data_IF_571081262518
#
_entry.id   IF_571081262518
#
_cell.length_a   1.000
_cell.length_b   1.000
_cell.length_c   1.000
_cell.angle_alpha   90.00
_cell.angle_beta   90.00
_cell.angle_gamma   90.00
#
_symmetry.space_group_name_H-M   'P 1'
#
loop_
_entity.id
_entity.type
_entity.pdbx_description
1 polymer ?
#
# COMPACT_ATOMS: atom_id res chain seq x y z
N UNK A 1 19.38 -16.58 -59.61
CA UNK A 1 19.72 -15.47 -58.97
C UNK A 1 18.48 -15.89 -57.61
N UNK A 2 18.49 -16.11 -57.02
CA UNK A 2 17.48 -15.80 -55.75
C UNK A 2 17.52 -14.66 -55.07
N UNK A 3 17.00 -13.22 -55.24
CA UNK A 3 16.74 -12.56 -54.86
C UNK A 3 15.63 -12.60 -53.78
N UNK A 4 16.78 -12.82 -52.36
CA UNK A 4 16.06 -12.54 -51.56
C UNK A 4 15.72 -11.16 -51.02
N UNK A 5 14.34 -10.43 -51.23
CA UNK A 5 13.87 -8.70 -50.76
C UNK A 5 13.99 -9.34 -49.48
N UNK A 6 15.10 -8.59 -48.85
CA UNK A 6 15.25 -7.96 -47.41
C UNK A 6 14.15 -6.89 -47.25
N UNK A 7 13.33 -7.12 -46.43
CA UNK A 7 12.30 -5.90 -45.57
C UNK A 7 13.50 -4.85 -45.75
N UNK A 8 13.24 -3.94 -46.22
CA UNK A 8 14.28 -3.07 -45.96
C UNK A 8 14.01 -1.77 -45.04
N UNK A 9 13.03 -2.12 -43.86
CA UNK A 9 13.00 -1.92 -42.91
C UNK A 9 12.64 -2.33 -41.44
N UNK A 10 12.93 -3.40 -41.14
CA UNK A 10 12.64 -3.13 -39.45
C UNK A 10 12.49 -1.73 -38.89
N UNK A 11 11.18 -1.15 -39.31
CA UNK A 11 11.26 -0.10 -38.29
C UNK A 11 10.35 -1.16 -37.12
N UNK A 12 11.07 -0.68 -35.53
CA UNK A 12 10.79 -1.58 -34.67
C UNK A 12 9.72 -1.06 -33.99
N UNK A 13 8.42 -0.92 -35.12
CA UNK A 13 7.76 -0.19 -33.83
C UNK A 13 6.14 -1.26 -34.52
N UNK A 14 5.48 -1.22 -33.16
CA UNK A 14 4.96 -2.23 -32.95
C UNK A 14 5.34 -3.05 -31.40
N UNK A 15 4.44 -3.42 -31.02
CA UNK A 15 4.28 -4.45 -29.74
C UNK A 15 5.23 -5.17 -29.61
N UNK A 16 5.77 -5.67 -28.75
CA UNK A 16 6.57 -7.37 -28.50
C UNK A 16 6.34 -8.26 -29.42
N UNK A 17 4.67 -8.22 -29.06
CA UNK A 17 3.84 -9.73 -29.64
C UNK A 17 4.12 -9.55 -31.61
N UNK A 18 3.84 -8.58 -31.85
CA UNK A 18 3.55 -7.99 -33.48
C UNK A 18 5.06 -8.27 -33.95
N UNK A 19 5.82 -7.71 -33.42
CA UNK A 19 7.67 -8.22 -33.46
C UNK A 19 8.09 -9.70 -33.61
N UNK A 20 7.12 -10.53 -32.42
CA UNK A 20 7.41 -11.80 -32.72
C UNK A 20 6.68 -12.35 -33.97
N UNK A 21 5.29 -11.94 -34.11
CA UNK A 21 4.68 -12.39 -35.16
C UNK A 21 5.40 -12.52 -36.95
N UNK A 22 5.66 -11.22 -36.61
CA UNK A 22 7.12 -10.64 -38.18
C UNK A 22 8.04 -11.60 -38.15
N UNK A 23 8.92 -12.29 -36.66
CA UNK A 23 9.85 -13.08 -37.22
C UNK A 23 9.24 -14.56 -37.07
N UNK A 24 8.17 -14.95 -36.82
CA UNK A 24 7.70 -16.38 -37.05
C UNK A 24 7.48 -16.36 -38.65
N UNK A 25 6.78 -15.33 -39.22
CA UNK A 25 6.57 -14.76 -40.46
C UNK A 25 7.98 -15.31 -41.56
N UNK A 26 8.89 -14.39 -41.25
CA UNK A 26 9.83 -14.48 -42.34
C UNK A 26 10.71 -15.56 -41.74
N UNK A 27 10.93 -16.66 -40.44
CA UNK A 27 11.47 -17.60 -40.57
C UNK A 27 10.72 -18.83 -41.31
N UNK A 28 9.29 -19.11 -41.37
CA UNK A 28 8.62 -19.67 -42.15
C UNK A 28 8.84 -19.41 -43.36
N UNK A 29 8.76 -18.43 -44.08
CA UNK A 29 9.59 -17.73 -45.45
C UNK A 29 10.85 -18.65 -45.61
N UNK A 30 11.28 -18.34 -44.62
CA UNK A 30 13.53 -18.96 -44.91
C UNK A 30 13.11 -20.75 -45.10
N UNK A 31 12.15 -21.48 -44.32
CA UNK A 31 12.17 -22.99 -44.21
C UNK A 31 11.78 -22.97 -45.49
N UNK A 32 10.68 -22.68 -46.25
CA UNK A 32 9.98 -22.80 -47.36
C UNK A 32 10.88 -22.57 -48.96
N UNK A 33 11.93 -21.49 -48.53
CA UNK A 33 12.52 -21.27 -49.49
C UNK A 33 13.97 -22.52 -49.51
N UNK A 34 14.73 -22.82 -48.81
CA UNK A 34 15.07 -23.83 -48.46
C UNK A 34 14.48 -25.04 -48.67
N UNK A 35 13.56 -25.44 -48.12
CA UNK A 35 13.04 -26.80 -49.02
C UNK A 35 12.76 -26.37 -50.26
N UNK A 36 12.31 -25.62 -50.96
CA UNK A 36 12.37 -25.43 -52.57
C UNK A 36 13.32 -25.62 -53.03
N UNK A 37 14.61 -25.31 -52.76
CA UNK A 37 16.31 -25.40 -52.95
C UNK A 37 16.68 -26.97 -53.13
N UNK A 38 16.11 -27.77 -52.21
CA UNK A 38 16.44 -28.83 -51.89
C UNK A 38 15.83 -29.82 -52.62
N UNK A 39 15.00 -29.41 -53.08
CA UNK A 39 14.06 -30.27 -54.43
C UNK A 39 13.84 -30.40 -55.78
N UNK A 40 15.83 -30.25 -55.66
CA UNK A 40 16.51 -30.48 -57.34
C UNK A 40 16.49 -29.28 -58.14
N UNK A 41 16.11 -27.98 -58.02
CA UNK A 41 16.01 -27.05 -58.68
C UNK A 41 17.87 -26.74 -59.22
N UNK A 42 18.36 -26.88 -59.84
CA UNK A 42 20.04 -26.35 -59.76
C UNK A 42 20.17 -24.98 -59.94
N UNK A 43 19.52 -23.74 -59.30
CA UNK A 43 20.00 -22.76 -58.71
C UNK A 43 21.00 -22.39 -57.50
N UNK A 44 21.93 -22.85 -57.85
CA UNK A 44 23.08 -22.12 -57.71
C UNK A 44 24.05 -21.96 -56.02
N UNK A 45 22.80 -22.56 -55.13
CA UNK A 45 23.74 -22.89 -53.75
C UNK A 45 23.83 -24.05 -53.61
N UNK A 46 25.27 -24.32 -53.48
CA UNK A 46 26.02 -25.49 -53.16
C UNK A 46 25.53 -26.58 -51.53
N UNK A 47 25.65 -27.73 -52.12
CA UNK A 47 25.05 -28.44 -50.55
C UNK A 47 25.57 -28.31 -49.32
N UNK A 48 26.96 -28.07 -49.10
CA UNK A 48 27.36 -27.12 -48.50
C UNK A 48 26.98 -25.56 -47.58
N UNK A 49 26.54 -24.87 -48.38
CA UNK A 49 25.98 -23.62 -48.24
C UNK A 49 24.08 -23.81 -47.48
N UNK A 50 23.67 -25.07 -48.16
CA UNK A 50 22.61 -25.23 -47.53
C UNK A 50 22.62 -26.13 -46.43
N UNK A 51 24.01 -26.74 -45.81
CA UNK A 51 23.91 -27.12 -45.08
C UNK A 51 24.00 -26.49 -43.93
N UNK A 52 24.68 -25.17 -44.05
CA UNK A 52 25.10 -24.37 -43.19
C UNK A 52 24.02 -23.32 -42.84
N UNK A 53 23.13 -22.55 -43.87
CA UNK A 53 22.33 -22.04 -43.65
C UNK A 53 20.60 -22.48 -42.91
N UNK A 54 20.59 -24.03 -42.86
CA UNK A 54 19.94 -25.35 -42.06
C UNK A 54 20.28 -24.87 -41.21
N UNK A 55 21.53 -25.35 -40.27
CA UNK A 55 22.07 -24.58 -39.17
C UNK A 55 21.90 -24.04 -38.55
N UNK A 56 21.85 -23.14 -38.95
CA UNK A 56 22.02 -21.67 -38.80
C UNK A 56 20.18 -20.80 -38.46
N UNK A 57 19.52 -21.76 -39.58
CA UNK A 57 18.12 -21.92 -38.83
C UNK A 57 17.38 -22.39 -38.13
N UNK A 58 18.01 -23.83 -37.39
CA UNK A 58 17.72 -24.41 -36.22
C UNK A 58 18.26 -23.19 -34.97
N UNK A 59 19.59 -23.01 -35.10
CA UNK A 59 19.61 -21.60 -34.10
C UNK A 59 18.65 -20.59 -33.73
N UNK A 60 18.89 -20.05 -35.15
CA UNK A 60 17.20 -19.20 -35.04
C UNK A 60 15.82 -19.72 -34.33
N UNK A 61 15.65 -20.61 -34.90
CA UNK A 61 14.41 -21.00 -34.20
C UNK A 61 14.69 -21.32 -32.89
N UNK A 62 15.54 -21.98 -32.29
CA UNK A 62 15.83 -22.14 -30.72
C UNK A 62 15.84 -20.82 -29.99
N UNK A 63 16.76 -19.87 -30.56
CA UNK A 63 16.44 -18.50 -30.01
C UNK A 63 15.45 -18.04 -29.75
N UNK A 64 14.44 -18.16 -31.13
CA UNK A 64 12.91 -17.38 -30.93
C UNK A 64 12.21 -18.56 -30.04
N UNK A 65 12.36 -19.64 -29.98
CA UNK A 65 11.37 -20.86 -28.96
C UNK A 65 12.15 -20.01 -27.22
N UNK A 66 13.18 -20.03 -27.21
CA UNK A 66 13.95 -19.45 -25.61
C UNK A 66 13.30 -17.89 -25.69
N UNK A 67 13.50 -17.29 -26.57
CA UNK A 67 12.47 -15.33 -26.64
C UNK A 67 11.34 -16.18 -26.04
N UNK A 68 10.64 -16.24 -26.66
CA UNK A 68 9.04 -16.86 -26.76
C UNK A 68 8.89 -17.33 -24.85
N UNK A 69 9.50 -18.18 -24.79
CA UNK A 69 9.55 -18.90 -23.06
C UNK A 69 9.75 -18.10 -22.30
N UNK A 70 10.62 -16.30 -22.46
CA UNK A 70 10.69 -15.88 -22.04
C UNK A 70 9.88 -14.24 -22.23
N UNK A 71 9.54 -14.51 -23.19
CA UNK A 71 8.39 -13.21 -23.41
C UNK A 71 7.04 -13.52 -22.73
N UNK A 72 6.78 -14.63 -22.84
CA UNK A 72 5.47 -15.38 -22.90
C UNK A 72 5.69 -14.82 -21.08
N UNK A 73 6.30 -14.28 -20.65
CA UNK A 73 6.35 -14.09 -18.81
C UNK A 73 6.19 -12.58 -18.66
N UNK A 74 4.71 -12.13 -18.82
CA UNK A 74 3.91 -11.03 -18.01
C UNK A 74 4.56 -11.40 -16.32
N UNK A 75 3.65 -10.73 -15.93
CA UNK A 75 3.21 -11.62 -14.35
C UNK A 75 3.59 -12.88 -14.19
N UNK A 76 4.25 -13.40 -13.14
CA UNK A 76 4.05 -14.69 -13.17
C UNK A 76 2.57 -15.09 -12.66
N UNK A 77 1.96 -16.30 -13.53
CA UNK A 77 0.69 -16.37 -12.87
C UNK A 77 0.99 -16.72 -11.54
N UNK A 78 -0.36 -16.92 -11.28
CA UNK A 78 -0.71 -17.19 -9.75
C UNK A 78 -1.22 -15.75 -8.90
N UNK A 79 -0.55 -16.16 -7.81
CA UNK A 79 -0.86 -14.90 -6.56
C UNK A 79 -2.21 -15.44 -5.97
N UNK A 80 -1.91 -14.70 -4.61
CA UNK A 80 -3.32 -14.70 -3.91
C UNK A 80 -3.03 -13.57 -2.97
N UNK A 81 -4.51 -13.04 -2.55
CA UNK A 81 -4.44 -11.65 -1.80
C UNK A 81 -3.48 -11.60 -1.16
N UNK A 82 -2.33 -10.24 -0.95
CA UNK A 82 -1.95 -10.34 0.34
C UNK A 82 -0.25 -10.55 -0.33
N UNK A 83 -0.11 -11.24 -1.41
CA UNK A 83 1.38 -11.44 -2.13
C UNK A 83 1.88 -10.29 -2.52
N UNK A 84 3.30 -9.99 -2.85
CA UNK A 84 3.62 -8.70 -3.29
C UNK A 84 4.36 -9.53 -4.69
N UNK A 85 4.53 -9.12 -5.68
CA UNK A 85 5.47 -9.75 -6.42
C UNK A 85 7.14 -9.05 -6.07
N UNK A 86 8.01 -10.00 -5.72
CA UNK A 86 9.50 -9.80 -5.80
C UNK A 86 10.21 -10.27 -6.62
N UNK A 87 11.59 -9.68 -6.77
CA UNK A 87 12.54 -10.17 -7.34
C UNK A 87 13.14 -11.40 -6.75
N UNK A 88 13.36 -12.80 -7.32
CA UNK A 88 14.35 -13.78 -6.37
C UNK A 88 15.15 -14.00 -6.21
N UNK A 89 16.00 -13.33 -7.41
CA UNK A 89 17.76 -13.47 -7.82
C UNK A 89 18.16 -12.18 -8.75
N UNK A 90 19.51 -11.75 -8.76
CA UNK A 90 19.92 -10.80 -9.87
C UNK A 90 19.52 -11.20 -10.93
N UNK A 91 18.79 -12.26 -11.39
CA UNK A 91 19.23 -12.45 -12.85
C UNK A 91 17.66 -11.94 -13.63
N UNK A 92 17.70 -11.18 -14.39
CA UNK A 92 16.94 -10.42 -15.19
C UNK A 92 15.31 -11.64 -15.19
N UNK A 93 14.31 -10.92 -15.09
CA UNK A 93 12.90 -11.48 -14.95
C UNK A 93 12.95 -12.74 -13.40
N UNK A 94 13.73 -13.19 -13.07
CA UNK A 94 13.53 -14.07 -11.91
C UNK A 94 12.56 -13.38 -10.94
N UNK A 95 11.61 -13.07 -11.17
CA UNK A 95 10.29 -12.62 -10.31
C UNK A 95 9.20 -13.80 -9.88
N UNK A 96 8.90 -13.84 -8.77
CA UNK A 96 7.78 -14.63 -8.53
C UNK A 96 7.27 -13.98 -6.70
N UNK A 97 5.72 -14.50 -6.24
CA UNK A 97 4.90 -13.86 -5.90
C UNK A 97 5.61 -14.64 -4.42
N UNK A 98 5.07 -14.12 -3.11
CA UNK A 98 6.04 -14.13 -2.27
C UNK A 98 5.17 -13.82 -1.39
N UNK A 99 4.40 -14.13 -0.22
CA UNK A 99 3.86 -13.54 1.27
C UNK A 99 4.97 -12.54 1.82
N UNK A 100 4.73 -10.89 1.85
CA UNK A 100 5.67 -9.95 2.69
C UNK A 100 6.49 -11.27 3.96
N UNK A 101 7.30 -11.42 3.95
CA UNK A 101 8.02 -12.17 5.65
C UNK A 101 7.84 -11.11 6.34
N UNK A 102 7.35 -11.47 7.54
CA UNK A 102 7.21 -10.66 8.72
C UNK A 102 7.67 -9.75 9.25
N UNK A 103 8.35 -9.05 8.23
CA UNK A 103 9.03 -7.69 8.37
C UNK A 103 8.36 -6.85 7.43
N UNK A 104 7.22 -6.67 6.84
CA UNK A 104 6.30 -6.31 5.37
C UNK A 104 6.03 -5.25 6.15
N UNK A 105 6.09 -3.83 5.54
CA UNK A 105 5.52 -2.99 5.89
C UNK A 105 4.35 -3.20 6.48
N UNK A 106 3.90 -2.60 7.73
CA UNK A 106 2.48 -2.48 7.99
C UNK A 106 1.45 -1.94 7.72
N UNK A 107 0.47 -2.04 6.81
CA UNK A 107 -0.38 -1.47 5.77
C UNK A 107 -1.74 -1.14 6.01
N UNK A 108 -2.25 -0.16 5.95
CA UNK A 108 -3.58 0.25 6.32
C UNK A 108 -4.49 -0.63 5.67
N UNK A 109 -5.05 -1.55 6.80
CA UNK A 109 -6.29 -2.42 6.20
C UNK A 109 -7.82 -2.12 5.40
N UNK A 110 -8.16 -0.84 6.83
CA UNK A 110 -9.14 -0.17 6.86
C UNK A 110 -8.87 0.94 7.41
N UNK A 111 -9.91 2.04 7.10
CA UNK A 111 -9.99 3.68 7.64
C UNK A 111 -11.42 3.97 7.37
N UNK A 112 -11.48 5.23 7.99
CA UNK A 112 -13.02 5.14 7.98
C UNK A 112 -13.44 6.67 8.80
N UNK A 113 -14.20 7.19 9.16
CA UNK A 113 -14.93 7.87 10.01
C UNK A 113 -16.28 7.93 10.76
N UNK A 114 -16.20 8.31 12.45
CA UNK A 114 -17.68 7.51 12.73
C UNK A 114 -17.85 8.90 13.96
N UNK A 115 -18.88 9.81 13.62
CA UNK A 115 -18.93 11.14 14.23
C UNK A 115 -17.14 12.05 13.72
N UNK A 116 -17.09 12.61 14.85
CA UNK A 116 -15.47 13.56 14.81
C UNK A 116 -14.73 12.30 14.92
N UNK A 117 -14.62 11.19 14.98
CA UNK A 117 -13.81 10.03 14.63
C UNK A 117 -13.38 9.97 13.49
N UNK A 118 -11.99 10.11 13.36
CA UNK A 118 -11.20 9.64 12.13
C UNK A 118 -10.37 8.30 12.50
N UNK A 119 -10.37 7.48 12.24
CA UNK A 119 -9.77 6.38 12.56
C UNK A 119 -8.77 5.16 10.96
N UNK A 120 -7.78 4.27 11.42
CA UNK A 120 -7.65 3.61 10.80
C UNK A 120 -6.60 2.07 10.97
N UNK A 121 -6.74 0.84 10.91
CA UNK A 121 -6.66 -0.38 10.58
C UNK A 121 -5.33 -0.51 10.30
N UNK A 122 -4.40 -1.18 10.95
CA UNK A 122 -3.32 -1.79 10.37
C UNK A 122 -3.36 -3.28 10.08
N UNK A 123 -2.80 -4.11 9.36
CA UNK A 123 -2.42 -5.52 9.14
C UNK A 123 -2.12 -6.61 10.75
N UNK A 124 -1.41 -5.54 11.14
CA UNK A 124 -0.38 -5.97 12.24
C UNK A 124 -1.71 -6.00 13.43
N UNK A 125 -2.87 -5.88 13.30
CA UNK A 125 -3.93 -5.62 14.64
C UNK A 125 -3.33 -4.36 15.64
N UNK A 126 -2.82 -3.58 15.04
CA UNK A 126 -2.72 -2.03 16.05
C UNK A 126 -3.81 -1.28 14.88
N UNK A 127 -4.95 -0.41 15.36
CA UNK A 127 -5.38 0.47 15.33
C UNK A 127 -4.93 2.31 16.09
N UNK A 128 -5.03 3.31 15.10
CA UNK A 128 -5.30 4.40 15.60
C UNK A 128 -6.17 5.25 15.13
N UNK A 129 -7.20 6.10 16.48
CA UNK A 129 -7.87 7.03 16.25
C UNK A 129 -7.57 8.55 16.36
N UNK A 130 -8.40 9.63 16.05
CA UNK A 130 -8.15 10.69 16.76
C UNK A 130 -9.16 12.02 16.20
N UNK A 131 -9.67 12.47 16.98
CA UNK A 131 -10.73 13.36 17.52
C UNK A 131 -10.61 14.56 17.73
N UNK A 132 -11.58 15.56 17.60
CA UNK A 132 -11.13 17.19 17.88
C UNK A 132 -12.41 17.14 18.15
N UNK A 133 -12.78 17.30 19.61
CA UNK A 133 -13.76 18.16 20.40
C UNK A 133 -14.28 19.62 20.95
N UNK A 134 -15.12 20.35 20.44
CA UNK A 134 -15.17 21.18 21.26
C UNK A 134 -16.44 21.40 22.52
N UNK A 135 -15.51 21.83 23.70
CA UNK A 135 -15.79 21.79 24.55
C UNK A 135 -16.68 23.13 24.87
N UNK A 136 -17.92 23.50 25.58
CA UNK A 136 -18.65 24.79 26.05
C UNK A 136 -17.18 25.54 27.13
N UNK A 137 -17.77 26.90 26.86
CA UNK A 137 -16.71 27.80 27.86
C UNK A 137 -16.50 27.09 29.52
N UNK A 138 -15.63 27.06 29.79
CA UNK A 138 -15.18 26.50 31.45
C UNK A 138 -14.94 27.94 31.83
N UNK A 139 -15.70 28.27 33.34
CA UNK A 139 -15.38 28.89 34.54
C UNK A 139 -14.56 28.14 35.71
N UNK A 140 -13.40 28.60 35.75
CA UNK A 140 -12.44 28.12 36.56
C UNK A 140 -12.37 29.36 37.87
N UNK A 141 -13.19 28.76 38.67
CA UNK A 141 -13.27 29.48 39.46
C UNK A 141 -13.35 29.46 41.17
N UNK A 142 -13.22 27.79 40.87
CA UNK A 142 -13.19 26.83 42.14
C UNK A 142 -11.65 26.45 42.51
N UNK A 143 -11.00 26.56 43.30
CA UNK A 143 -9.58 26.04 43.83
C UNK A 143 -9.75 24.66 44.23
N UNK A 144 -9.68 23.79 44.05
CA UNK A 144 -9.91 22.39 44.70
C UNK A 144 -8.70 21.65 44.40
N UNK A 145 -7.87 21.94 44.09
CA UNK A 145 -6.26 20.98 43.81
C UNK A 145 -5.39 21.65 44.49
N UNK A 146 -5.45 21.92 45.37
CA UNK A 146 -4.50 23.68 46.38
C UNK A 146 -4.48 24.79 45.53
N UNK A 147 -3.45 25.21 45.04
CA UNK A 147 -3.33 26.68 44.55
C UNK A 147 -4.45 26.42 43.12
N UNK A 148 -4.68 25.60 42.53
CA UNK A 148 -4.95 25.37 41.20
C UNK A 148 -6.55 25.73 41.17
N UNK A 149 -6.83 26.27 40.00
CA UNK A 149 -8.25 27.02 39.80
C UNK A 149 -8.75 25.27 38.91
N UNK A 150 -9.85 24.57 39.11
CA UNK A 150 -10.89 23.53 38.17
C UNK A 150 -11.78 24.62 37.62
N UNK A 151 -12.47 23.79 36.29
CA UNK A 151 -13.85 23.85 36.45
C UNK A 151 -14.80 22.81 37.18
N UNK A 152 -15.70 23.56 37.72
CA UNK A 152 -16.44 22.57 38.61
C UNK A 152 -16.78 21.46 37.68
N UNK A 153 -16.66 20.61 38.38
CA UNK A 153 -16.82 19.01 38.31
C UNK A 153 -16.79 18.00 37.44
N UNK A 154 -16.58 18.60 35.84
CA UNK A 154 -16.31 18.05 35.39
C UNK A 154 -15.56 18.65 33.88
N UNK A 155 -14.13 19.38 33.83
CA UNK A 155 -13.93 20.20 32.97
C UNK A 155 -14.23 19.77 31.14
N UNK A 156 -14.67 18.57 31.22
CA UNK A 156 -15.17 18.45 29.60
C UNK A 156 -16.19 18.07 29.50
N UNK A 157 -17.61 18.67 29.48
CA UNK A 157 -18.78 18.31 29.22
C UNK A 157 -18.94 17.90 27.69
N UNK A 158 -18.14 17.07 27.53
CA UNK A 158 -18.33 15.65 26.17
C UNK A 158 -18.75 14.74 26.63
N UNK A 159 -19.62 14.85 26.10
CA UNK A 159 -21.07 13.35 26.26
C UNK A 159 -20.44 12.38 26.17
N UNK A 160 -20.28 11.60 26.96
CA UNK A 160 -19.74 10.34 27.19
C UNK A 160 -19.74 9.37 25.84
N UNK A 161 -20.98 9.10 25.27
CA UNK A 161 -21.25 9.09 23.92
C UNK A 161 -20.55 9.79 23.29
N UNK A 162 -20.20 10.91 23.14
CA UNK A 162 -19.04 11.40 21.66
C UNK A 162 -17.86 10.81 21.60
N UNK A 163 -18.03 10.49 23.45
CA UNK A 163 -16.59 9.87 23.05
C UNK A 163 -16.13 8.38 22.91
N UNK A 164 -17.72 7.87 22.20
CA UNK A 164 -17.42 6.14 21.99
C UNK A 164 -16.29 6.19 21.11
N UNK A 165 -15.03 5.25 21.14
CA UNK A 165 -14.78 4.82 20.31
C UNK A 165 -15.43 3.99 19.03
N UNK A 166 -15.31 4.28 17.37
CA UNK A 166 -16.09 3.45 16.33
C UNK A 166 -15.43 2.18 16.46
N UNK A 167 -14.89 1.69 17.75
CA UNK A 167 -14.81 0.06 18.17
C UNK A 167 -13.76 -0.27 19.10
N UNK A 168 -13.83 -1.10 19.55
CA UNK A 168 -13.53 -1.34 20.92
C UNK A 168 -12.09 -2.06 20.79
N UNK A 169 -11.06 -1.89 21.80
CA UNK A 169 -9.55 -2.30 21.51
C UNK A 169 -10.09 -3.40 22.36
N UNK A 170 -8.95 -4.44 22.37
CA UNK A 170 -8.65 -5.82 22.96
C UNK A 170 -7.49 -5.67 24.75
N UNK A 171 -7.14 -4.56 24.13
CA UNK A 171 -6.72 -4.36 25.08
C UNK A 171 -6.45 -2.42 25.46
N UNK A 172 -6.08 -2.10 26.35
CA UNK A 172 -6.17 -0.63 27.05
C UNK A 172 -4.93 0.23 26.28
N UNK A 173 -5.54 0.76 24.92
CA UNK A 173 -5.10 1.81 24.81
C UNK A 173 -4.37 2.96 25.02
N UNK A 174 -3.12 3.43 24.35
CA UNK A 174 -2.33 4.56 24.62
C UNK A 174 -3.13 6.05 24.27
N UNK A 175 -3.52 6.59 25.08
CA UNK A 175 -4.35 8.00 24.98
C UNK A 175 -3.87 9.02 25.25
N UNK A 176 -3.09 9.95 24.35
CA UNK A 176 -3.26 11.37 24.34
C UNK A 176 -3.60 12.44 24.22
N UNK A 177 -4.33 13.39 25.25
CA UNK A 177 -5.12 14.70 25.23
C UNK A 177 -4.18 15.88 24.45
N UNK A 178 -4.43 16.67 23.95
CA UNK A 178 -4.20 17.95 23.92
C UNK A 178 -5.49 19.09 23.77
N UNK A 179 -5.06 19.75 25.06
CA UNK A 179 -6.13 21.06 25.04
C UNK A 179 -6.07 21.95 23.94
N UNK A 180 -6.49 23.05 23.50
CA UNK A 180 -6.11 24.38 22.24
C UNK A 180 -7.26 25.26 23.11
N UNK A 181 -6.97 26.04 23.67
CA UNK A 181 -7.15 27.72 23.57
C UNK A 181 -7.38 29.07 22.91
N UNK A 182 -8.12 29.24 22.56
CA UNK A 182 -7.99 30.78 22.19
C UNK A 182 -6.59 31.71 23.14
N UNK A 183 -7.66 31.75 24.27
CA UNK A 183 -6.42 32.92 25.22
C UNK A 183 -6.36 32.17 26.35
N UNK A 184 -5.22 31.71 27.27
CA UNK A 184 -4.34 31.41 28.18
C UNK A 184 -4.11 30.20 28.64
N UNK A 185 -3.27 29.34 29.30
CA UNK A 185 -2.95 28.41 29.49
C UNK A 185 -4.26 27.45 30.34
N UNK A 186 -4.11 26.50 30.14
CA UNK A 186 -4.40 25.20 30.67
C UNK A 186 -4.04 24.02 30.76
N UNK A 187 -4.15 23.37 31.64
CA UNK A 187 -3.67 21.77 31.83
C UNK A 187 -5.07 20.71 31.82
N UNK A 188 -4.50 19.56 31.72
CA UNK A 188 -5.15 18.40 31.34
C UNK A 188 -4.87 17.10 32.76
N UNK A 189 -5.62 17.31 33.31
CA UNK A 189 -5.48 16.29 34.24
C UNK A 189 -6.16 14.50 34.34
N UNK A 190 -5.72 13.82 34.49
CA UNK A 190 -7.00 12.53 34.37
C UNK A 190 -7.66 12.92 35.63
N UNK A 191 -8.79 12.31 34.87
CA UNK A 191 -9.83 12.03 36.08
C UNK A 191 -10.24 10.93 36.52
N UNK A 192 -10.31 10.52 37.99
CA UNK A 192 -10.45 9.45 38.53
C UNK A 192 -12.13 9.22 38.14
N UNK A 193 -12.63 8.62 37.31
CA UNK A 193 -14.01 8.81 36.95
C UNK A 193 -13.94 6.77 36.92
N UNK A 194 -14.49 6.47 37.86
CA UNK A 194 -14.73 4.89 38.31
C UNK A 194 -15.34 4.30 36.87
N UNK A 195 -13.99 4.42 35.92
CA UNK A 195 -14.79 3.67 34.45
C UNK A 195 -13.50 2.77 34.15
N UNK A 196 -13.26 2.08 34.93
CA UNK A 196 -12.71 0.97 34.61
C UNK A 196 -12.86 -0.03 33.58
N UNK A 197 -13.79 -0.25 32.91
CA UNK A 197 -14.95 -0.73 32.15
C UNK A 197 -14.93 -0.41 30.70
N UNK A 198 -14.66 0.89 30.57
CA UNK A 198 -14.66 1.75 29.47
C UNK A 198 -13.95 2.45 28.77
N UNK A 199 -12.74 1.94 29.18
CA UNK A 199 -11.48 2.16 28.63
C UNK A 199 -10.77 1.68 27.55
N UNK A 200 -11.44 0.53 26.89
CA UNK A 200 -11.66 -0.30 25.51
C UNK A 200 -12.63 0.23 24.90
N UNK A 201 -13.34 1.00 25.27
CA UNK A 201 -14.49 2.05 24.32
C UNK A 201 -15.02 3.10 24.36
N UNK A 202 -14.22 3.63 25.08
CA UNK A 202 -14.36 5.40 25.10
C UNK A 202 -13.01 6.06 25.63
N UNK A 203 -12.93 7.49 25.05
CA UNK A 203 -11.42 8.20 25.58
C UNK A 203 -11.89 8.58 26.89
N UNK A 204 -10.56 8.41 27.57
CA UNK A 204 -11.02 8.82 29.14
C UNK A 204 -11.69 10.24 28.80
N UNK A 205 -11.94 11.24 29.77
CA UNK A 205 -12.57 12.52 30.35
C UNK A 205 -11.47 12.55 30.98
N UNK A 206 -10.99 14.40 30.65
CA UNK A 206 -9.90 14.58 31.59
C UNK A 206 -10.49 16.17 32.20
N UNK A 207 -9.90 16.44 33.39
CA UNK A 207 -10.29 17.65 34.39
C UNK A 207 -9.32 18.79 33.48
N UNK A 208 -9.92 20.40 33.18
CA UNK A 208 -9.48 21.19 33.08
C UNK A 208 -8.34 22.44 34.28
N UNK A 209 -7.36 22.08 34.58
CA UNK A 209 -7.10 23.16 35.86
C UNK A 209 -5.97 24.27 35.24
N UNK A 210 -6.10 25.31 35.93
CA UNK A 210 -4.98 26.82 35.62
C UNK A 210 -4.57 27.21 37.19
N UNK A 211 -3.58 28.13 36.78
CA UNK A 211 -3.12 28.45 38.15
C UNK A 211 -3.79 29.85 38.56
N UNK A 212 -4.70 30.40 37.54
CA UNK A 212 -5.75 31.83 38.39
C UNK A 212 -7.28 31.81 37.56
N UNK A 213 -7.53 31.85 38.21
CA UNK A 213 -9.26 32.18 38.25
C UNK A 213 -9.58 33.09 36.51
N UNK A 214 -9.81 32.06 35.58
CA UNK A 214 -10.83 32.83 34.76
C UNK A 214 -11.95 31.56 33.74
N UNK A 215 -12.60 32.67 33.10
CA UNK A 215 -13.77 31.62 31.99
C UNK A 215 -12.28 31.65 30.87
N UNK A 216 -12.51 30.66 30.41
CA UNK A 216 -11.72 29.58 29.33
C UNK A 216 -13.05 29.60 28.11
N UNK A 217 -12.78 30.40 27.29
CA UNK A 217 -14.04 30.28 25.87
C UNK A 217 -13.95 29.32 24.47
N UNK A 218 -14.96 28.15 24.75
CA UNK A 218 -14.44 27.85 23.49
C UNK A 218 -13.28 27.03 23.32
N UNK A 219 -12.94 26.25 24.46
CA UNK A 219 -11.79 25.24 24.29
C UNK A 219 -11.94 24.02 23.49
N UNK A 220 -10.59 23.33 22.83
CA UNK A 220 -10.97 22.35 21.99
C UNK A 220 -10.03 21.50 22.94
N UNK A 221 -10.07 19.99 22.61
CA UNK A 221 -9.68 18.71 23.40
C UNK A 221 -9.26 18.06 21.82
N UNK A 222 -8.30 17.90 21.46
CA UNK A 222 -7.99 16.42 20.74
C UNK A 222 -7.62 15.39 21.26
N UNK A 223 -8.02 14.34 20.70
CA UNK A 223 -7.64 12.68 21.26
C UNK A 223 -7.13 12.40 20.26
N UNK A 224 -5.60 11.56 20.26
CA UNK A 224 -4.85 11.11 19.50
C UNK A 224 -4.59 9.34 20.48
N UNK A 225 -5.37 8.19 19.75
CA UNK A 225 -5.64 6.89 20.71
C UNK A 225 -4.88 5.82 19.68
N UNK A 226 -4.42 5.10 20.07
CA UNK A 226 -3.68 4.14 19.77
C UNK A 226 -3.74 2.72 20.21
N UNK A 227 -4.00 1.67 19.75
CA UNK A 227 -4.20 0.33 20.51
C UNK A 227 -4.21 -1.15 20.02
N UNK A 228 -4.36 -1.78 20.70
CA UNK A 228 -4.56 -3.44 19.64
C UNK A 228 -6.06 -3.44 19.60
N UNK A 229 -6.50 -3.54 18.40
CA UNK A 229 -7.58 -3.83 18.73
C UNK A 229 -8.61 -5.44 18.06
N UNK A 230 -7.10 -6.08 17.69
CA UNK A 230 -7.35 -8.03 17.18
C UNK A 230 -6.28 -8.29 17.93
#
# INVERSE_FOLDING_TARGET
MLTFDYPQTYAVTGSAEEQLAQLRSYIWQLVDVLNQADDGNEAGIGAADTAALRTELEKLQKALRDLEAKSGHGLPSGGTAGQTLTKLSDSDYDTGWRTPAGGGVDYVTEQGTAGKWMWRKWASGIAEMWATFDVPSLTMTSQTWGPLYTASWMGLEINKAARQYPFAFVANPVVSATPTVGSGNIWLATNTENDTGTRLTHAPAYQCVRASDATVNSPQISYYVVGKYK
#
